data_IF_207218691480
#
_entry.id   IF_207218691480
#
_cell.length_a   1.000
_cell.length_b   1.000
_cell.length_c   1.000
_cell.angle_alpha   90.00
_cell.angle_beta   90.00
_cell.angle_gamma   90.00
#
_symmetry.space_group_name_H-M   'P 1'
#
loop_
_entity.id
_entity.type
_entity.pdbx_description
1 polymer ?
#
# COMPACT_ATOMS: atom_id res chain seq x y z
N UNK A 1 -40.37 13.32 -10.52
CA UNK A 1 -39.35 13.76 -10.97
C UNK A 1 -38.03 13.21 -11.34
N UNK A 2 -37.66 13.44 -12.42
CA UNK A 2 -36.71 12.62 -13.41
C UNK A 2 -35.37 13.10 -13.19
N UNK A 3 -34.28 12.68 -12.22
CA UNK A 3 -33.05 12.90 -12.29
C UNK A 3 -32.76 12.30 -13.37
N UNK A 4 -32.17 12.99 -14.56
CA UNK A 4 -31.21 12.79 -15.87
C UNK A 4 -30.46 11.15 -15.11
N UNK A 5 -30.24 10.07 -15.95
CA UNK A 5 -29.45 9.25 -15.78
C UNK A 5 -28.17 9.58 -15.49
N UNK A 6 -27.65 10.23 -16.67
CA UNK A 6 -26.02 11.47 -16.41
C UNK A 6 -25.88 11.78 -15.24
N UNK A 7 -27.21 12.63 -14.70
CA UNK A 7 -27.01 13.62 -13.58
C UNK A 7 -26.61 12.21 -12.41
N UNK A 8 -27.79 11.47 -12.43
CA UNK A 8 -27.54 10.26 -11.50
C UNK A 8 -26.22 9.68 -11.05
N UNK A 9 -25.74 9.68 -12.22
CA UNK A 9 -24.35 8.75 -12.16
C UNK A 9 -23.39 9.66 -11.69
N UNK A 10 -23.14 10.87 -12.05
CA UNK A 10 -22.32 11.67 -11.67
C UNK A 10 -22.79 11.88 -9.94
N UNK A 11 -23.58 12.05 -9.80
CA UNK A 11 -23.43 12.42 -8.17
C UNK A 11 -23.71 11.12 -7.28
N UNK A 12 -23.67 9.99 -7.88
CA UNK A 12 -23.09 8.76 -7.58
C UNK A 12 -21.34 8.64 -7.30
N UNK A 13 -21.44 9.13 -8.19
CA UNK A 13 -19.87 9.00 -8.39
C UNK A 13 -19.03 10.26 -7.34
N UNK A 14 -19.90 11.57 -7.03
CA UNK A 14 -19.35 12.52 -6.04
C UNK A 14 -19.74 11.80 -4.69
N UNK A 15 -20.72 10.75 -4.71
CA UNK A 15 -20.92 10.51 -3.11
C UNK A 15 -19.80 9.14 -2.89
N UNK A 16 -19.27 8.18 -4.14
CA UNK A 16 -18.17 7.46 -3.77
C UNK A 16 -17.33 7.67 -4.02
N UNK A 17 -17.08 8.55 -4.15
CA UNK A 17 -15.22 9.55 -4.49
C UNK A 17 -15.25 10.32 -3.03
N UNK A 18 -16.43 10.67 -2.08
CA UNK A 18 -15.72 11.15 -0.70
C UNK A 18 -15.09 12.52 -0.84
N UNK A 19 -14.78 13.38 -1.73
CA UNK A 19 -14.21 14.25 -2.08
C UNK A 19 -14.88 15.15 -3.20
N UNK A 20 -14.67 16.46 -2.79
CA UNK A 20 -15.14 17.87 -3.91
C UNK A 20 -14.35 17.97 -4.82
N UNK A 21 -12.93 17.42 -4.62
CA UNK A 21 -12.17 17.40 -5.84
C UNK A 21 -12.46 16.57 -7.59
N UNK A 22 -13.03 17.08 -7.82
CA UNK A 22 -13.92 16.34 -9.26
C UNK A 22 -12.66 16.24 -10.10
N UNK A 23 -11.60 16.53 -10.24
CA UNK A 23 -10.43 16.11 -10.74
C UNK A 23 -9.49 15.46 -10.88
N UNK A 24 -9.91 14.26 -9.35
CA UNK A 24 -8.58 12.99 -9.15
C UNK A 24 -9.43 11.88 -10.02
N UNK A 25 -8.69 11.56 -10.96
CA UNK A 25 -8.82 10.72 -12.12
C UNK A 25 -8.72 9.21 -11.39
N UNK A 26 -7.91 9.04 -10.34
CA UNK A 26 -8.33 7.81 -9.71
C UNK A 26 -9.22 7.39 -8.67
N UNK A 27 -10.15 8.55 -8.23
CA UNK A 27 -11.25 8.17 -7.22
C UNK A 27 -12.60 7.95 -8.31
N UNK A 28 -12.20 8.81 -9.43
CA UNK A 28 -13.88 8.67 -10.63
C UNK A 28 -13.39 7.16 -11.03
N UNK A 29 -12.01 6.43 -11.05
CA UNK A 29 -12.12 5.57 -11.88
C UNK A 29 -12.61 4.37 -10.86
N UNK A 30 -12.11 4.25 -9.57
CA UNK A 30 -12.95 3.59 -8.58
C UNK A 30 -14.08 3.53 -8.29
N UNK A 31 -14.42 4.47 -8.33
CA UNK A 31 -15.99 4.88 -8.66
C UNK A 31 -16.70 4.15 -9.46
N UNK A 32 -16.13 4.08 -10.56
CA UNK A 32 -16.71 3.54 -11.98
C UNK A 32 -16.61 2.20 -11.57
N UNK A 33 -15.47 1.43 -11.50
CA UNK A 33 -15.15 0.00 -10.74
C UNK A 33 -15.98 -0.18 -9.54
N UNK A 34 -16.49 0.18 -8.85
CA UNK A 34 -17.19 -0.06 -7.60
C UNK A 34 -19.08 0.09 -8.22
N UNK A 35 -19.22 0.71 -9.02
CA UNK A 35 -20.48 0.75 -10.12
C UNK A 35 -20.93 -0.74 -10.52
N UNK A 36 -20.00 -1.06 -11.33
CA UNK A 36 -19.90 -2.19 -12.33
C UNK A 36 -19.88 -3.63 -11.44
N UNK A 37 -19.16 -3.38 -10.01
CA UNK A 37 -18.80 -4.30 -9.47
C UNK A 37 -19.98 -4.16 -8.38
N UNK A 38 -20.93 -3.88 -8.47
CA UNK A 38 -22.23 -3.76 -7.40
C UNK A 38 -23.51 -3.37 -8.48
N UNK A 39 -23.41 -3.77 -9.41
CA UNK A 39 -24.35 -3.50 -10.81
C UNK A 39 -25.36 -2.76 -10.83
N UNK A 40 -24.74 -1.68 -10.19
CA UNK A 40 -25.78 -0.34 -9.57
C UNK A 40 -25.86 0.30 -11.06
N UNK A 41 -24.71 -0.07 -12.21
CA UNK A 41 -24.97 0.33 -13.46
C UNK A 41 -24.70 -1.38 -14.25
N UNK A 42 -25.38 -1.71 -15.36
CA UNK A 42 -25.19 -2.46 -15.56
C UNK A 42 -24.57 -1.84 -17.50
N UNK A 43 -23.93 -2.76 -18.12
CA UNK A 43 -23.14 -2.63 -19.48
C UNK A 43 -24.33 -2.17 -20.40
N UNK A 44 -23.81 -1.30 -21.29
CA UNK A 44 -25.21 -1.49 -22.12
C UNK A 44 -24.91 -2.57 -23.17
N UNK A 45 -26.27 -3.47 -23.79
CA UNK A 45 -25.89 -4.12 -25.33
C UNK A 45 -25.56 -4.42 -26.45
N UNK A 46 -24.54 -3.00 -26.37
CA UNK A 46 -23.85 -2.64 -27.83
C UNK A 46 -22.45 -2.01 -27.02
N UNK A 47 -21.83 -2.89 -25.77
CA UNK A 47 -20.65 -2.64 -25.71
C UNK A 47 -19.18 -3.13 -26.06
N UNK A 48 -18.17 -3.06 -27.01
CA UNK A 48 -17.48 -3.79 -27.60
C UNK A 48 -16.25 -3.98 -27.15
N UNK A 49 -16.66 -4.17 -25.90
CA UNK A 49 -15.37 -5.00 -24.93
C UNK A 49 -15.74 -6.15 -24.49
N UNK A 50 -14.84 -7.23 -24.78
CA UNK A 50 -15.13 -8.58 -24.65
C UNK A 50 -14.99 -8.84 -23.73
N UNK A 51 -15.95 -8.72 -22.66
CA UNK A 51 -16.11 -9.68 -21.28
C UNK A 51 -15.50 -11.14 -21.42
N UNK A 52 -14.58 -11.50 -20.51
CA UNK A 52 -14.35 -13.10 -20.42
C UNK A 52 -15.17 -13.28 -18.76
N UNK A 53 -16.58 -14.12 -18.96
CA UNK A 53 -17.53 -14.37 -17.91
C UNK A 53 -16.31 -15.42 -16.63
N UNK A 54 -15.63 -14.71 -15.95
CA UNK A 54 -14.92 -15.26 -14.85
C UNK A 54 -16.09 -15.80 -13.54
N UNK A 55 -16.68 -16.34 -13.79
CA UNK A 55 -17.80 -17.48 -13.09
C UNK A 55 -16.78 -17.95 -11.87
N UNK A 56 -15.26 -18.13 -11.88
CA UNK A 56 -14.96 -19.02 -11.18
C UNK A 56 -13.41 -18.00 -10.22
N UNK A 57 -13.55 -16.95 -10.33
CA UNK A 57 -12.50 -15.78 -10.18
C UNK A 57 -13.17 -15.53 -8.13
N UNK A 58 -13.97 -15.84 -8.14
CA UNK A 58 -15.29 -15.83 -6.83
C UNK A 58 -14.97 -17.20 -5.95
N UNK A 59 -15.45 -18.53 -6.31
CA UNK A 59 -15.48 -19.33 -6.13
C UNK A 59 -14.10 -19.86 -5.17
N UNK A 60 -13.35 -19.27 -5.79
CA UNK A 60 -11.62 -19.38 -4.76
C UNK A 60 -11.18 -18.67 -3.52
N UNK A 61 -12.28 -17.42 -3.85
CA UNK A 61 -12.08 -16.42 -2.94
C UNK A 61 -13.29 -16.12 -1.41
N UNK A 62 -13.67 -17.43 -1.80
CA UNK A 62 -15.08 -17.60 -0.80
C UNK A 62 -14.80 -18.93 -0.41
N UNK A 63 -14.04 -19.63 -0.06
CA UNK A 63 -13.73 -20.40 0.78
C UNK A 63 -14.07 -19.90 2.12
N UNK A 64 -14.98 -20.33 2.32
CA UNK A 64 -15.44 -19.93 4.32
C UNK A 64 -13.78 -20.71 4.61
N UNK A 65 -12.72 -20.25 5.00
CA UNK A 65 -12.04 -21.08 6.17
C UNK A 65 -12.89 -20.61 7.69
N UNK A 66 -13.38 -21.88 7.73
CA UNK A 66 -14.06 -22.19 8.97
C UNK A 66 -13.04 -21.54 10.33
N UNK A 67 -13.55 -20.56 10.76
CA UNK A 67 -12.78 -19.87 11.89
C UNK A 67 -12.92 -20.83 13.47
N UNK A 68 -11.80 -22.22 13.34
CA UNK A 68 -11.48 -22.67 13.87
C UNK A 68 -10.51 -22.03 14.99
N UNK A 69 -11.20 -21.32 15.99
CA UNK A 69 -10.17 -21.31 17.23
C UNK A 69 -8.89 -22.04 17.33
N UNK A 70 -8.17 -21.68 16.64
CA UNK A 70 -7.02 -22.77 16.82
C UNK A 70 -6.02 -22.03 17.55
N UNK A 71 -5.81 -22.26 18.81
CA UNK A 71 -4.93 -21.57 20.15
C UNK A 71 -3.79 -20.69 19.38
N UNK A 72 -3.70 -19.46 19.05
CA UNK A 72 -2.94 -18.29 18.35
C UNK A 72 -1.69 -18.71 18.77
N UNK A 73 -0.69 -19.31 17.73
CA UNK A 73 0.59 -19.05 18.40
C UNK A 73 1.17 -17.48 17.77
N UNK A 74 1.17 -16.77 19.07
CA UNK A 74 1.46 -15.72 19.48
C UNK A 74 2.42 -15.17 18.66
N UNK A 75 3.04 -15.66 17.72
CA UNK A 75 4.35 -15.71 16.99
C UNK A 75 4.23 -14.84 15.96
N UNK A 76 5.13 -13.55 15.65
CA UNK A 76 5.57 -12.92 14.30
C UNK A 76 6.26 -14.15 13.08
N UNK A 77 5.48 -13.71 12.22
CA UNK A 77 5.27 -15.14 10.93
C UNK A 77 7.33 -15.07 10.35
N UNK A 78 7.64 -16.06 10.96
CA UNK A 78 9.10 -16.64 10.77
C UNK A 78 9.49 -16.39 8.98
N UNK A 79 7.87 -16.88 8.32
CA UNK A 79 8.60 -16.90 6.54
C UNK A 79 8.70 -15.19 6.13
N UNK A 80 7.81 -14.50 7.24
CA UNK A 80 8.35 -12.99 6.33
C UNK A 80 10.00 -12.75 6.58
N UNK A 81 10.70 -13.13 8.24
CA UNK A 81 12.17 -12.91 8.12
C UNK A 81 13.12 -13.81 7.07
N UNK A 82 12.83 -14.73 6.69
CA UNK A 82 13.45 -15.59 5.94
C UNK A 82 13.05 -14.64 4.55
N UNK A 83 12.07 -14.75 4.03
CA UNK A 83 11.97 -14.05 3.07
C UNK A 83 12.49 -12.06 2.72
N UNK A 84 12.56 -11.46 4.05
CA UNK A 84 13.52 -10.20 3.89
C UNK A 84 14.86 -10.65 4.07
N UNK A 85 15.51 -12.09 4.46
CA UNK A 85 16.85 -12.27 4.52
C UNK A 85 17.33 -12.36 3.30
N UNK A 86 16.48 -13.44 2.79
CA UNK A 86 16.69 -14.19 0.89
C UNK A 86 16.93 -12.59 0.31
N UNK A 87 15.91 -12.19 -0.40
CA UNK A 87 15.97 -11.45 -0.84
C UNK A 87 16.63 -10.10 -0.75
N UNK A 88 17.19 -9.52 0.64
CA UNK A 88 18.53 -8.79 0.77
C UNK A 88 19.68 -9.31 0.21
N UNK A 89 20.04 -10.80 0.26
CA UNK A 89 21.26 -11.43 -0.49
C UNK A 89 21.04 -11.64 -1.73
N UNK A 90 20.10 -11.39 -2.68
CA UNK A 90 19.65 -11.59 -3.72
C UNK A 90 20.02 -10.14 -4.21
N UNK A 91 21.40 -9.85 -4.57
CA UNK A 91 21.88 -8.97 -5.60
C UNK A 91 21.34 -8.39 -6.57
N UNK A 92 20.00 -8.06 -6.61
CA UNK A 92 19.18 -8.20 -8.19
C UNK A 92 19.35 -7.08 -8.45
N UNK A 93 19.02 -6.57 -9.68
CA UNK A 93 19.18 -5.22 -10.42
C UNK A 93 17.69 -5.19 -10.69
N UNK A 94 17.23 -4.15 -9.76
CA UNK A 94 15.80 -3.89 -9.98
C UNK A 94 15.60 -3.21 -11.27
N UNK A 95 14.45 -4.10 -12.15
CA UNK A 95 14.34 -3.42 -13.15
C UNK A 95 13.09 -2.55 -13.25
N UNK A 96 13.40 -1.18 -14.14
CA UNK A 96 12.33 -0.38 -14.07
C UNK A 96 11.23 -0.49 -14.62
N UNK A 97 10.06 -0.69 -13.57
CA UNK A 97 8.56 -0.99 -13.21
C UNK A 97 7.79 0.12 -12.56
N UNK A 98 6.49 0.29 -13.08
CA UNK A 98 6.10 1.27 -12.10
C UNK A 98 5.71 1.30 -10.85
N UNK A 99 6.18 -0.03 -10.20
CA UNK A 99 6.15 -0.40 -8.62
C UNK A 99 7.57 -0.16 -8.15
N UNK A 100 8.56 0.35 -8.87
CA UNK A 100 10.03 0.57 -8.22
C UNK A 100 9.95 1.84 -8.80
N UNK A 101 9.16 2.52 -9.93
CA UNK A 101 9.12 4.05 -9.51
C UNK A 101 8.47 4.82 -8.26
N UNK A 102 7.21 4.31 -8.03
CA UNK A 102 6.48 4.22 -6.89
C UNK A 102 7.76 4.62 -5.30
N UNK A 103 8.37 2.84 -5.56
CA UNK A 103 9.47 2.76 -4.50
C UNK A 103 10.06 4.18 -4.58
N UNK A 104 10.51 4.37 -5.28
CA UNK A 104 11.65 5.51 -5.67
C UNK A 104 11.34 6.60 -5.27
N UNK A 105 10.10 7.39 -5.41
CA UNK A 105 9.19 8.41 -4.85
C UNK A 105 9.30 8.51 -3.37
N UNK A 106 8.87 7.28 -3.45
CA UNK A 106 8.48 7.15 -2.02
C UNK A 106 10.27 7.40 -0.47
N UNK A 107 11.28 6.38 -1.31
CA UNK A 107 12.48 6.45 -0.44
C UNK A 107 13.40 8.07 -0.98
N UNK A 108 12.56 8.80 -2.02
CA UNK A 108 12.96 10.27 -2.23
C UNK A 108 12.48 10.47 -1.14
N UNK A 109 11.17 10.88 -0.73
CA UNK A 109 10.45 11.52 0.17
C UNK A 109 10.94 11.49 1.70
N UNK A 110 11.25 9.70 1.78
CA UNK A 110 12.13 9.17 3.22
C UNK A 110 13.28 10.20 3.37
N UNK A 111 14.13 9.91 2.34
CA UNK A 111 15.47 10.80 2.58
C UNK A 111 15.44 12.42 2.61
N UNK A 112 14.26 12.83 2.68
CA UNK A 112 14.02 14.70 2.71
C UNK A 112 13.61 14.51 4.13
N UNK A 113 12.34 13.63 4.57
CA UNK A 113 11.61 13.74 6.23
C UNK A 113 13.06 12.60 6.84
N UNK A 114 13.78 12.26 6.99
CA UNK A 114 14.41 12.05 7.41
C UNK A 114 15.90 13.25 7.81
N UNK A 115 16.57 13.74 6.20
CA UNK A 115 17.35 14.65 6.49
C UNK A 115 16.91 16.09 7.06
N UNK A 116 15.17 16.33 7.28
CA UNK A 116 14.95 17.27 8.03
C UNK A 116 15.05 17.12 9.81
N UNK A 117 15.57 15.62 10.04
CA UNK A 117 15.71 15.40 11.34
C UNK A 117 17.12 14.95 11.73
N UNK A 118 17.71 14.91 10.57
CA UNK A 118 19.44 14.21 11.07
C UNK A 118 20.32 15.54 10.31
N UNK A 119 20.92 15.84 11.29
CA UNK A 119 22.21 16.84 10.58
C UNK A 119 23.69 15.78 9.90
N UNK A 120 23.10 15.02 10.14
CA UNK A 120 24.75 13.75 9.44
C UNK A 120 24.57 13.63 8.28
N UNK A 121 25.56 14.30 7.45
CA UNK A 121 25.73 14.20 5.93
C UNK A 121 25.92 12.52 5.56
N UNK A 122 26.55 11.81 6.23
CA UNK A 122 26.65 10.44 5.72
C UNK A 122 25.66 9.84 5.80
N UNK A 123 24.63 9.73 6.66
CA UNK A 123 23.34 9.52 6.91
C UNK A 123 22.46 9.72 5.49
N UNK A 124 22.59 11.41 5.45
CA UNK A 124 21.89 11.34 4.05
C UNK A 124 22.33 11.22 2.62
N UNK A 125 23.41 10.29 2.37
CA UNK A 125 24.48 10.08 1.60
C UNK A 125 23.97 8.79 1.56
N UNK A 126 23.65 8.17 2.27
CA UNK A 126 23.67 6.33 2.03
C UNK A 126 21.81 6.45 1.78
N UNK A 127 20.81 7.46 1.99
CA UNK A 127 19.95 7.72 1.43
C UNK A 127 19.48 8.14 0.28
N UNK A 128 20.69 9.33 -0.39
CA UNK A 128 20.62 9.76 -1.41
C UNK A 128 20.83 9.99 -2.42
N UNK A 129 21.05 9.62 -3.64
CA UNK A 129 21.92 10.13 -4.69
C UNK A 129 21.80 11.10 -5.36
N UNK A 130 22.76 12.17 -5.81
CA UNK A 130 22.67 13.52 -6.58
C UNK A 130 21.70 13.14 -8.13
N UNK A 131 21.47 14.24 -8.02
CA UNK A 131 20.06 14.38 -9.26
C UNK A 131 20.69 13.94 -10.47
N UNK A 132 22.27 14.49 -10.91
CA UNK A 132 22.61 13.87 -12.28
C UNK A 132 23.02 12.30 -12.47
N UNK A 133 22.66 11.63 -11.50
CA UNK A 133 22.58 9.87 -11.88
C UNK A 133 21.44 9.86 -12.47
N UNK A 134 22.23 9.55 -14.19
CA UNK A 134 21.36 9.07 -15.38
C UNK A 134 20.56 7.79 -15.20
N UNK A 135 20.22 7.23 -14.10
CA UNK A 135 19.73 6.07 -13.20
C UNK A 135 18.80 6.06 -14.07
N UNK A 136 17.91 4.73 -14.14
CA UNK A 136 16.21 4.41 -14.73
C UNK A 136 15.68 4.64 -14.18
N UNK A 137 15.72 4.60 -12.62
CA UNK A 137 14.73 4.52 -11.82
C UNK A 137 14.57 6.48 -11.11
N UNK A 138 15.76 6.95 -11.12
CA UNK A 138 15.82 8.69 -11.27
C UNK A 138 14.91 8.87 -12.02
N UNK A 139 14.92 8.70 -13.47
CA UNK A 139 14.43 9.35 -15.07
C UNK A 139 12.78 8.93 -14.85
N UNK A 140 12.17 7.63 -13.87
CA UNK A 140 11.20 7.45 -13.77
C UNK A 140 10.15 8.82 -13.27
N UNK A 141 10.79 9.33 -11.69
CA UNK A 141 10.46 10.03 -11.21
C UNK A 141 10.92 12.02 -11.62
N UNK A 142 11.88 11.74 -12.18
CA UNK A 142 12.53 13.23 -12.85
C UNK A 142 11.42 14.37 -13.00
N UNK A 143 10.41 14.19 -13.70
CA UNK A 143 9.13 15.12 -14.04
C UNK A 143 8.12 14.89 -13.08
N UNK A 144 8.15 14.44 -12.01
CA UNK A 144 7.44 14.33 -11.10
C UNK A 144 7.89 14.96 -9.92
N UNK A 145 8.84 14.99 -9.26
CA UNK A 145 9.46 15.69 -8.21
C UNK A 145 9.22 17.29 -8.29
N UNK A 146 8.59 17.89 -8.87
CA UNK A 146 8.54 19.12 -8.87
C UNK A 146 9.58 20.08 -8.47
N UNK A 147 11.27 19.41 -8.49
CA UNK A 147 12.25 19.84 -7.96
C UNK A 147 12.57 19.88 -6.91
N UNK A 148 11.50 19.10 -5.55
CA UNK A 148 11.54 19.29 -4.37
C UNK A 148 11.88 18.02 -3.58
N UNK A 149 12.10 17.04 -4.71
CA UNK A 149 12.37 15.38 -3.88
C UNK A 149 13.83 15.13 -4.36
N UNK A 150 14.62 14.45 -3.31
CA UNK A 150 15.69 13.87 -3.34
C UNK A 150 15.66 12.61 -4.00
N UNK A 151 16.85 12.43 -4.56
CA UNK A 151 16.80 10.82 -5.24
C UNK A 151 17.33 9.58 -4.58
N UNK A 152 15.87 8.26 -4.19
CA UNK A 152 17.04 7.25 -3.26
C UNK A 152 18.40 6.91 -3.82
N UNK A 153 19.13 6.86 -3.09
CA UNK A 153 20.23 6.11 -3.45
C UNK A 153 20.02 4.15 -3.84
N UNK A 154 21.11 3.72 -4.50
CA UNK A 154 20.36 2.04 -4.86
C UNK A 154 20.20 0.99 -3.85
N UNK A 155 20.95 1.07 -2.71
CA UNK A 155 21.05 0.64 -1.90
C UNK A 155 19.59 0.93 -0.81
N UNK A 156 18.84 2.22 -0.60
CA UNK A 156 17.69 2.59 -0.31
C UNK A 156 16.87 1.95 -0.87
N UNK A 157 16.65 1.94 -2.26
CA UNK A 157 15.85 1.63 -3.15
C UNK A 157 15.72 -0.14 -3.06
N UNK A 158 16.78 -0.63 -2.53
CA UNK A 158 16.58 -2.60 -2.63
C UNK A 158 15.89 -3.05 -1.56
N UNK A 159 16.25 -1.99 -0.63
CA UNK A 159 16.24 -2.23 0.80
C UNK A 159 14.27 -1.59 0.87
N UNK A 160 13.88 -0.96 0.56
CA UNK A 160 12.59 -0.45 0.32
C UNK A 160 11.65 -1.23 -0.15
N UNK A 161 12.38 -2.02 -1.46
CA UNK A 161 11.78 -2.85 -2.13
C UNK A 161 11.16 -4.57 -1.29
N UNK A 162 12.58 -4.70 -0.86
CA UNK A 162 12.42 -5.95 0.33
C UNK A 162 11.67 -5.60 1.34
N UNK A 163 11.69 -4.66 1.65
CA UNK A 163 10.65 -4.39 2.42
C UNK A 163 9.43 -4.65 2.67
N UNK A 164 8.75 -3.88 1.48
CA UNK A 164 7.47 -4.33 0.68
C UNK A 164 7.36 -5.29 0.56
N UNK A 165 7.82 -6.17 -0.38
CA UNK A 165 7.41 -7.80 0.15
C UNK A 165 7.47 -8.63 1.64
N UNK A 166 8.42 -8.41 2.21
CA UNK A 166 7.89 -8.42 3.57
C UNK A 166 6.83 -8.32 4.19
N UNK A 167 6.42 -7.13 4.15
CA UNK A 167 5.04 -6.70 4.72
C UNK A 167 4.06 -6.95 4.01
N UNK A 168 4.04 -7.40 2.58
CA UNK A 168 3.43 -8.41 1.77
C UNK A 168 2.39 -9.73 2.63
N UNK A 169 4.24 -10.73 3.10
CA UNK A 169 3.85 -11.81 3.86
C UNK A 169 3.18 -11.42 5.18
N UNK A 170 3.72 -10.50 5.84
CA UNK A 170 3.47 -10.03 7.43
C UNK A 170 1.75 -10.09 7.40
N UNK A 171 1.62 -9.18 6.22
CA UNK A 171 -0.05 -8.71 6.39
C UNK A 171 -0.89 -9.71 5.33
N UNK A 172 -0.21 -10.96 4.70
CA UNK A 172 -0.83 -12.03 4.52
C UNK A 172 -1.16 -12.85 5.01
N UNK A 173 -0.32 -13.43 6.56
CA UNK A 173 -0.61 -14.52 7.73
C UNK A 173 -1.50 -13.95 8.66
N UNK A 174 -1.78 -12.73 8.53
CA UNK A 174 -2.80 -12.14 10.03
C UNK A 174 -2.62 -12.86 10.88
N UNK A 175 -1.82 -13.06 11.71
CA UNK A 175 -1.34 -13.66 13.26
C UNK A 175 -2.31 -12.42 13.78
N UNK A 176 -2.39 -12.59 15.12
CA UNK A 176 -3.26 -11.72 16.07
C UNK A 176 -2.06 -11.14 16.82
N UNK A 177 -1.22 -10.52 15.85
CA UNK A 177 -0.26 -8.80 16.36
C UNK A 177 -1.27 -8.34 17.48
N UNK A 178 -0.14 -8.18 18.60
CA UNK A 178 -1.20 -7.07 18.53
C UNK A 178 -0.48 -5.71 19.27
N UNK A 179 0.69 -5.15 18.42
CA UNK A 179 1.31 -4.11 17.59
C UNK A 179 1.88 -4.83 16.94
N UNK A 180 1.55 -4.93 15.81
CA UNK A 180 1.78 -5.41 14.09
C UNK A 180 3.00 -4.04 13.44
N UNK A 181 2.66 -2.61 14.21
CA UNK A 181 3.56 -1.55 13.27
C UNK A 181 4.99 -2.04 14.25
N UNK A 182 5.10 -1.72 15.49
CA UNK A 182 6.00 -2.13 16.52
C UNK A 182 7.08 -3.44 16.26
N UNK A 183 5.93 -4.34 16.16
CA UNK A 183 6.77 -5.58 15.57
C UNK A 183 7.39 -5.91 14.62
N UNK A 184 6.75 -5.86 13.31
CA UNK A 184 7.11 -5.12 12.18
C UNK A 184 8.79 -4.33 12.06
N UNK A 185 8.27 -3.33 12.95
CA UNK A 185 9.95 -2.70 13.10
C UNK A 185 11.08 -2.96 13.58
N UNK A 186 10.81 -3.55 14.86
CA UNK A 186 11.21 -4.28 15.44
C UNK A 186 12.53 -5.31 14.54
N UNK A 187 11.59 -6.20 14.18
CA UNK A 187 12.17 -7.37 13.61
C UNK A 187 12.84 -7.29 12.17
N UNK A 188 12.20 -6.15 11.23
CA UNK A 188 13.03 -5.70 9.90
C UNK A 188 14.43 -5.23 10.71
N UNK A 189 14.86 -4.09 11.32
CA UNK A 189 15.75 -3.32 11.90
C UNK A 189 16.62 -4.17 12.62
N UNK A 190 16.36 -5.53 13.27
CA UNK A 190 17.25 -6.48 13.60
C UNK A 190 18.06 -7.21 12.39
N UNK A 191 16.94 -7.28 11.29
CA UNK A 191 18.03 -7.96 9.83
C UNK A 191 18.40 -6.94 8.99
N UNK A 192 18.24 -5.60 9.58
CA UNK A 192 18.84 -4.51 8.61
C UNK A 192 20.14 -4.40 9.21
N UNK A 193 20.38 -4.68 10.31
CA UNK A 193 21.28 -4.81 11.81
C UNK A 193 22.37 -5.89 10.96
N UNK A 194 21.85 -7.11 10.91
CA UNK A 194 22.60 -7.73 10.92
C UNK A 194 23.44 -8.09 9.47
N UNK A 195 22.53 -7.59 8.25
CA UNK A 195 23.30 -7.42 7.16
C UNK A 195 23.93 -6.42 7.06
N UNK A 196 24.20 -5.16 7.58
CA UNK A 196 25.09 -4.17 8.04
C UNK A 196 24.74 -2.96 6.88
N UNK A 197 23.49 -2.90 6.18
CA UNK A 197 22.95 -2.34 5.50
C UNK A 197 22.90 -0.77 6.16
N UNK A 198 23.04 0.41 5.23
CA UNK A 198 22.73 1.93 5.51
C UNK A 198 23.72 2.14 6.74
N UNK A 199 24.98 1.50 6.61
CA UNK A 199 25.38 1.65 8.23
C UNK A 199 25.99 2.83 8.81
N UNK A 200 26.19 4.01 9.13
CA UNK A 200 26.88 5.16 9.12
C UNK A 200 28.02 4.81 10.25
N UNK A 201 29.46 5.74 10.00
CA UNK A 201 30.29 5.93 10.52
C UNK A 201 30.12 6.43 12.12
N UNK A 202 28.86 7.04 12.94
CA UNK A 202 28.49 7.61 13.58
C UNK A 202 27.86 6.56 14.74
N UNK A 203 28.54 6.63 15.87
CA UNK A 203 27.89 5.60 17.34
C UNK A 203 26.22 5.83 17.55
N UNK A 204 25.41 4.74 17.33
CA UNK A 204 24.00 5.36 18.10
C UNK A 204 23.32 5.93 16.28
N UNK A 205 23.73 6.23 15.37
CA UNK A 205 23.14 6.52 14.29
C UNK A 205 22.70 6.07 13.32
N UNK A 206 23.05 4.58 13.63
CA UNK A 206 22.54 3.48 12.30
C UNK A 206 20.83 3.36 13.41
N UNK A 207 21.06 2.68 14.59
CA UNK A 207 19.72 2.47 15.17
C UNK A 207 18.73 3.26 14.71
N UNK A 208 19.12 4.89 15.30
CA UNK A 208 18.34 5.85 15.08
C UNK A 208 17.84 5.87 13.59
N UNK A 209 18.52 5.98 12.73
CA UNK A 209 18.16 5.99 11.28
C UNK A 209 17.26 4.92 10.85
N UNK A 210 17.58 3.78 11.04
CA UNK A 210 17.04 2.42 11.17
C UNK A 210 15.44 2.24 11.52
N UNK A 211 15.16 2.89 12.59
CA UNK A 211 13.62 3.48 13.48
C UNK A 211 13.01 4.24 12.84
N UNK A 212 13.09 5.53 12.49
CA UNK A 212 12.84 6.60 12.08
C UNK A 212 12.37 5.68 10.48
N UNK A 213 13.67 5.57 9.69
CA UNK A 213 12.88 4.84 8.24
C UNK A 213 11.88 3.64 8.63
N UNK A 214 11.97 2.74 8.60
CA UNK A 214 10.97 1.97 9.01
C UNK A 214 10.13 2.15 9.93
N UNK A 215 9.70 3.05 10.92
CA UNK A 215 8.75 3.33 11.19
C UNK A 215 7.98 4.20 10.07
N UNK A 216 8.09 5.32 9.30
CA UNK A 216 7.90 5.89 7.92
C UNK A 216 7.61 5.41 7.10
N UNK A 217 7.98 4.35 6.56
CA UNK A 217 7.84 3.36 5.93
C UNK A 217 6.86 2.51 5.78
N UNK A 218 6.94 1.47 7.24
CA UNK A 218 5.45 0.78 7.81
C UNK A 218 4.33 1.63 8.17
N UNK A 219 4.66 2.56 8.46
CA UNK A 219 2.81 3.37 9.22
C UNK A 219 2.11 3.53 8.28
N UNK A 220 2.31 4.14 7.18
CA UNK A 220 1.43 4.41 6.12
C UNK A 220 0.63 3.12 5.88
N UNK A 221 1.79 2.02 5.18
CA UNK A 221 1.20 0.47 4.88
C UNK A 221 0.29 0.13 5.62
N UNK A 222 0.38 -0.43 7.05
CA UNK A 222 -0.47 -0.47 8.10
C UNK A 222 -1.49 0.06 7.98
N UNK A 223 -1.41 1.51 8.06
CA UNK A 223 -2.63 2.29 8.39
C UNK A 223 -3.70 1.90 6.69
N UNK A 224 -3.23 2.20 5.38
CA UNK A 224 -3.91 1.57 4.65
C UNK A 224 -4.23 0.61 4.37
N UNK A 225 -3.92 -0.62 5.23
CA UNK A 225 -4.10 -1.48 4.84
C UNK A 225 -5.56 -1.88 6.00
N UNK A 226 -4.82 -1.39 7.48
CA UNK A 226 -6.44 -1.31 8.41
C UNK A 226 -7.42 -0.88 7.72
N UNK A 227 -7.23 0.76 7.09
CA UNK A 227 -8.27 1.60 6.35
C UNK A 227 -9.17 0.41 5.45
N UNK A 228 -8.08 -0.49 4.53
CA UNK A 228 -9.02 -1.22 3.74
C UNK A 228 -9.87 -2.28 4.37
N UNK A 229 -9.14 -2.51 5.34
CA UNK A 229 -10.27 -3.48 6.49
C UNK A 229 -11.92 -3.04 7.10
N UNK A 230 -11.37 -2.17 7.68
CA UNK A 230 -12.51 -1.30 8.08
C UNK A 230 -13.65 -0.75 6.74
N UNK A 231 -13.16 -0.80 5.82
CA UNK A 231 -14.14 -0.20 4.91
C UNK A 231 -14.98 -1.52 3.78
N UNK A 232 -13.82 -2.71 4.33
CA UNK A 232 -14.84 -4.12 3.13
C UNK A 232 -16.21 -4.40 4.51
N UNK A 233 -16.03 -4.21 6.47
CA UNK A 233 -16.12 -4.70 6.89
C UNK A 233 -18.02 -3.47 7.36
N UNK A 234 -17.31 -2.49 7.38
CA UNK A 234 -18.27 -1.80 6.95
C UNK A 234 -19.45 -1.48 5.36
N UNK A 235 -18.48 -1.87 4.54
CA UNK A 235 -19.33 -2.49 3.30
C UNK A 235 -20.25 -3.51 3.59
N UNK A 236 -20.05 -4.32 4.29
CA UNK A 236 -20.45 -6.22 4.84
C UNK A 236 -22.04 -5.37 5.77
N UNK A 237 -21.57 -4.42 6.95
CA UNK A 237 -22.70 -4.19 7.90
C UNK A 237 -23.30 -3.48 7.07
N UNK A 238 -23.41 -2.56 5.92
CA UNK A 238 -24.67 -1.89 5.35
C UNK A 238 -25.61 -3.15 4.02
N UNK A 239 -25.24 -4.65 3.99
CA UNK A 239 -25.95 -5.38 3.54
C UNK A 239 -26.52 -6.05 5.20
N UNK A 240 -26.22 -6.19 6.07
CA UNK A 240 -26.71 -7.03 6.95
C UNK A 240 -27.85 -6.11 7.64
N UNK A 241 -28.25 -4.90 7.56
CA UNK A 241 -29.20 -3.96 8.01
C UNK A 241 -29.74 -4.09 6.81
N UNK A 242 -31.23 -5.61 6.84
CA UNK A 242 -32.72 -5.13 6.04
C UNK A 242 -32.98 -3.91 7.16
N UNK A 243 -33.14 -2.84 6.58
CA UNK A 243 -34.47 -1.62 7.00
C UNK A 243 -35.56 -2.62 7.49
N UNK A 244 -35.81 -2.70 8.63
CA UNK A 244 -37.10 -3.57 9.05
C UNK A 244 -37.88 -2.35 9.18
N UNK A 245 -38.68 -1.83 7.92
CA UNK A 245 -40.13 -1.04 7.81
C UNK A 245 -40.19 -0.44 6.53
N UNK A 246 -40.38 -1.31 5.27
CA UNK A 246 -41.19 -0.25 4.21
C UNK A 246 -42.33 -0.01 4.86
N UNK A 247 -43.04 1.10 5.35
CA UNK A 247 -44.39 1.34 5.52
C UNK A 247 -44.92 0.78 3.99
N UNK A 248 -46.11 0.04 4.66
CA UNK A 248 -47.02 -0.76 3.36
C UNK A 248 -47.63 0.18 3.29
N UNK A 249 -47.56 1.43 1.87
CA UNK A 249 -48.77 2.04 1.40
C UNK A 249 -50.00 1.10 1.17
N UNK A 250 -50.93 1.37 2.32
CA UNK A 250 -52.53 0.95 2.08
C UNK A 250 -53.19 1.68 1.00
N UNK A 251 -53.53 0.75 -0.30
CA UNK A 251 -54.35 0.92 -0.89
C UNK A 251 -55.64 1.43 -0.39
#
# INVERSE_FOLDING_TARGET
MSSDPTESFFGWLRKSAGSNNQTDARAVLSGIEEMLKTRIASKSDYSNVISVQDSNYWSTMVRDQPVTAVQAAEHFPREALTTLSENLSEGKELLPTPDIAALAMVGGYLARAIGERTSCEECLSLLAKPSSSGTSDALLIKHQDRGGLLYSSGELLHVLYCLRKYTEVVLAKRRHLRDPLKEAVDNAANVLCERNLLVCTQPGHHEKLLDVLLTKFFRPIFTNFAMKVTDKHDFLRVFEVKPLSRKVLKL
#
